data_IF_418460250572
#
_entry.id   IF_418460250572
#
_cell.length_a   1.000
_cell.length_b   1.000
_cell.length_c   1.000
_cell.angle_alpha   90.00
_cell.angle_beta   90.00
_cell.angle_gamma   90.00
#
_symmetry.space_group_name_H-M   'P 1'
#
loop_
_entity.id
_entity.type
_entity.pdbx_description
1 polymer ?
#
# COMPACT_ATOMS: atom_id res chain seq x y z
N UNK A 1 15.67 10.46 -4.76
CA UNK A 1 14.56 10.24 -5.60
C UNK A 1 14.20 8.47 -4.49
N UNK A 2 12.46 8.60 -4.84
CA UNK A 2 12.11 7.91 -4.40
C UNK A 2 12.71 6.03 -5.03
N UNK A 3 12.37 5.23 -3.94
CA UNK A 3 13.14 3.80 -4.22
C UNK A 3 11.81 3.07 -3.81
N UNK A 4 11.44 1.68 -4.46
CA UNK A 4 10.62 0.87 -4.71
C UNK A 4 11.00 -0.47 -4.94
N UNK A 5 10.45 -1.32 -3.72
CA UNK A 5 10.62 -2.67 -3.71
C UNK A 5 9.40 -3.47 -4.04
N UNK A 6 9.57 -4.50 -4.32
CA UNK A 6 8.42 -5.45 -4.14
C UNK A 6 7.53 -5.78 -2.58
N UNK A 7 6.45 -6.19 -2.53
CA UNK A 7 5.62 -6.43 -1.14
C UNK A 7 6.10 -7.89 -1.35
N UNK A 8 6.23 -8.23 -0.01
CA UNK A 8 6.72 -9.36 0.79
C UNK A 8 5.10 -10.16 0.50
N UNK A 9 5.45 -11.49 0.07
CA UNK A 9 4.15 -12.16 -0.25
C UNK A 9 3.05 -11.47 -1.64
N UNK A 10 3.71 -10.39 -2.39
CA UNK A 10 3.06 -10.00 -3.43
C UNK A 10 3.57 -9.79 -4.44
N UNK A 11 4.88 -10.30 -4.61
CA UNK A 11 6.30 -9.93 -5.41
C UNK A 11 5.77 -9.17 -6.90
N UNK A 12 5.11 -10.17 -7.29
CA UNK A 12 4.59 -10.01 -8.69
C UNK A 12 3.78 -8.69 -9.41
N UNK A 13 2.63 -8.53 -7.80
CA UNK A 13 1.52 -7.98 -8.16
C UNK A 13 2.15 -6.31 -7.59
N UNK A 14 2.11 -6.52 -6.81
CA UNK A 14 2.29 -5.01 -5.44
C UNK A 14 4.20 -4.53 -5.72
N UNK A 15 4.37 -3.39 -5.44
CA UNK A 15 5.78 -2.68 -4.85
C UNK A 15 5.06 -1.58 -4.09
N UNK A 16 5.85 -1.40 -3.11
CA UNK A 16 5.81 -0.12 -2.03
C UNK A 16 7.03 0.56 -2.30
N UNK A 17 7.21 1.52 -2.12
CA UNK A 17 8.06 2.85 -1.87
C UNK A 17 8.72 3.15 -0.36
N UNK A 18 9.91 3.95 -0.33
CA UNK A 18 10.71 3.97 1.09
C UNK A 18 9.76 5.41 1.45
N UNK A 19 9.18 6.21 0.82
CA UNK A 19 7.90 7.06 1.05
C UNK A 19 6.62 6.56 1.37
N UNK A 20 5.96 5.33 1.42
CA UNK A 20 5.04 4.84 1.80
C UNK A 20 3.69 4.83 0.90
N UNK A 21 4.48 5.15 -0.49
CA UNK A 21 3.50 4.67 -1.69
C UNK A 21 3.17 3.39 -1.90
N UNK A 22 2.18 2.71 -2.38
CA UNK A 22 2.17 1.51 -2.87
C UNK A 22 1.45 1.29 -4.59
N UNK A 23 2.13 0.82 -4.82
CA UNK A 23 1.30 0.52 -6.28
C UNK A 23 1.17 -1.11 -6.72
N UNK A 24 0.17 -1.34 -7.88
CA UNK A 24 -0.01 -2.47 -8.14
C UNK A 24 1.18 -2.39 -9.61
N UNK A 25 1.90 -4.14 -9.37
CA UNK A 25 2.87 -4.08 -10.97
C UNK A 25 1.59 -4.20 -12.25
N UNK A 26 2.30 -4.13 -13.11
CA UNK A 26 1.27 -4.28 -14.50
C UNK A 26 1.44 -5.89 -14.50
N UNK A 27 2.35 -6.84 -13.84
CA UNK A 27 2.35 -8.00 -14.26
C UNK A 27 1.07 -8.80 -13.51
N UNK A 28 0.26 -8.30 -12.69
CA UNK A 28 -1.34 -8.53 -12.17
C UNK A 28 -2.38 -8.50 -12.87
N UNK A 29 -2.04 -8.50 -14.34
CA UNK A 29 -3.33 -9.57 -15.33
C UNK A 29 -3.63 -9.16 -16.63
N UNK A 30 -3.08 -10.61 -17.18
CA UNK A 30 -3.65 -11.31 -18.62
C UNK A 30 -3.54 -10.74 -20.17
N UNK A 31 -2.35 -9.59 -20.01
CA UNK A 31 -1.82 -9.16 -21.73
C UNK A 31 -0.11 -9.17 -20.84
N UNK A 32 -0.21 -10.10 -21.20
CA UNK A 32 2.19 -10.19 -21.70
C UNK A 32 2.47 -8.54 -22.11
N UNK A 33 2.30 -7.95 -21.40
CA UNK A 33 2.79 -6.31 -21.15
C UNK A 33 3.79 -6.88 -22.58
N UNK A 34 4.63 -7.74 -22.86
CA UNK A 34 5.69 -7.84 -24.04
C UNK A 34 4.92 -8.22 -25.35
N UNK A 35 3.53 -8.67 -25.10
CA UNK A 35 2.80 -8.61 -26.45
C UNK A 35 2.40 -7.50 -27.03
N UNK A 36 2.43 -6.25 -26.33
CA UNK A 36 1.36 -5.11 -26.97
C UNK A 36 1.90 -4.69 -27.85
N UNK A 37 3.41 -4.41 -27.79
CA UNK A 37 3.96 -3.68 -29.63
C UNK A 37 3.59 -4.59 -30.94
N UNK A 38 3.85 -5.73 -30.34
CA UNK A 38 3.55 -6.73 -31.41
C UNK A 38 1.90 -7.00 -31.79
N UNK A 39 1.43 -6.80 -31.01
CA UNK A 39 -0.37 -6.67 -31.30
C UNK A 39 -1.05 -5.12 -31.70
N UNK A 40 -0.05 -4.17 -31.53
CA UNK A 40 -0.26 -2.76 -32.18
C UNK A 40 0.19 -2.59 -33.85
N UNK A 41 1.47 -3.80 -34.29
CA UNK A 41 1.96 -3.76 -35.38
C UNK A 41 1.10 -4.63 -36.17
N UNK A 42 0.16 -5.88 -35.34
CA UNK A 42 -0.97 -7.02 -36.18
C UNK A 42 -1.98 -5.94 -36.98
N UNK A 43 -2.34 -4.93 -35.19
CA UNK A 43 -3.65 -3.77 -36.18
C UNK A 43 -3.67 -2.95 -37.33
N UNK A 44 -1.95 -2.62 -37.28
CA UNK A 44 -1.36 -1.74 -38.43
C UNK A 44 -1.50 -2.57 -39.81
N UNK A 45 -1.32 -4.25 -39.94
CA UNK A 45 -1.16 -5.01 -40.80
C UNK A 45 -2.44 -5.14 -40.91
N UNK A 46 -3.63 -4.43 -40.62
CA UNK A 46 -5.37 -4.75 -40.82
C UNK A 46 -5.40 -6.35 -39.96
N UNK A 47 -5.11 -7.04 -38.63
CA UNK A 47 -5.59 -7.75 -38.10
C UNK A 47 -7.20 -7.16 -37.56
N UNK A 48 -7.71 -8.49 -37.33
CA UNK A 48 -9.43 -8.12 -36.59
C UNK A 48 -9.19 -8.12 -35.41
N UNK A 49 -9.97 -7.13 -34.09
CA UNK A 49 -10.17 -7.04 -32.92
C UNK A 49 -10.02 -8.65 -32.16
N UNK A 50 -10.32 -9.62 -33.13
CA UNK A 50 -10.77 -10.99 -32.54
C UNK A 50 -9.76 -11.91 -32.53
N UNK A 51 -8.94 -11.64 -33.71
CA UNK A 51 -7.69 -11.95 -33.84
C UNK A 51 -6.20 -11.93 -33.04
N UNK A 52 -6.49 -10.44 -32.47
CA UNK A 52 -5.16 -9.44 -31.42
C UNK A 52 -5.97 -10.00 -29.94
N UNK A 53 -7.12 -9.70 -30.09
CA UNK A 53 -7.79 -10.49 -28.40
C UNK A 53 -7.42 -11.80 -27.94
N UNK A 54 -7.50 -13.05 -29.17
CA UNK A 54 -6.82 -14.24 -29.18
C UNK A 54 -5.47 -14.22 -28.59
N UNK A 55 -4.80 -13.60 -29.86
CA UNK A 55 -3.14 -13.81 -29.53
C UNK A 55 -2.99 -13.13 -27.96
N UNK A 56 -3.68 -12.14 -27.54
CA UNK A 56 -2.92 -11.12 -26.39
C UNK A 56 -4.07 -12.41 -24.90
N UNK A 57 -4.61 -12.94 -25.39
CA UNK A 57 -5.39 -14.14 -24.72
C UNK A 57 -6.41 -13.01 -23.68
N UNK A 58 -7.22 -11.59 -24.33
CA UNK A 58 -7.82 -10.70 -23.69
C UNK A 58 -9.19 -10.73 -24.05
N UNK A 59 -10.46 -9.92 -23.94
CA UNK A 59 -11.99 -9.56 -24.21
C UNK A 59 -11.41 -9.14 -25.49
N UNK A 60 -12.41 -9.27 -26.24
CA UNK A 60 -12.10 -8.19 -27.75
C UNK A 60 -12.52 -6.54 -26.96
N UNK A 61 -13.24 -6.24 -26.53
CA UNK A 61 -13.55 -4.99 -25.54
C UNK A 61 -11.65 -4.32 -24.77
N UNK A 62 -11.23 -5.51 -24.46
CA UNK A 62 -9.69 -4.93 -23.86
C UNK A 62 -8.64 -4.66 -25.54
N UNK A 63 -9.04 -5.59 -26.22
CA UNK A 63 -8.00 -5.41 -27.33
C UNK A 63 -8.20 -4.09 -28.11
N UNK A 64 -10.03 -3.86 -28.48
CA UNK A 64 -10.36 -2.75 -28.88
C UNK A 64 -9.66 -1.11 -28.06
N UNK A 65 -10.14 -1.46 -26.89
CA UNK A 65 -8.76 -0.16 -25.96
C UNK A 65 -7.82 -0.48 -26.06
N UNK A 66 -6.70 -1.18 -26.26
CA UNK A 66 -5.57 -1.26 -26.42
C UNK A 66 -5.32 -0.43 -28.03
N UNK A 67 -6.20 -0.68 -28.77
CA UNK A 67 -6.32 -0.02 -30.39
C UNK A 67 -6.28 1.47 -30.49
N UNK A 68 -6.99 1.71 -29.43
CA UNK A 68 -7.39 2.81 -29.26
C UNK A 68 -6.37 3.93 -28.59
N UNK A 69 -5.24 2.97 -28.13
CA UNK A 69 -4.56 3.95 -27.18
C UNK A 69 -4.95 4.14 -25.88
N UNK A 70 -6.00 4.16 -25.39
CA UNK A 70 -6.70 4.36 -23.67
C UNK A 70 -6.69 3.58 -22.88
N UNK A 71 -5.66 2.46 -23.25
CA UNK A 71 -4.96 1.51 -22.33
C UNK A 71 -3.59 0.86 -22.98
N UNK A 72 -2.42 1.23 -21.86
CA UNK A 72 -1.50 0.01 -22.46
C UNK A 72 -0.45 1.56 -23.02
N UNK A 73 -1.11 2.56 -22.90
CA UNK A 73 -0.03 3.75 -23.34
C UNK A 73 1.01 3.33 -22.98
N UNK A 74 2.37 3.12 -23.21
CA UNK A 74 4.03 2.83 -23.45
C UNK A 74 4.63 2.85 -21.86
N UNK A 75 3.95 3.88 -21.03
CA UNK A 75 4.84 3.52 -19.54
C UNK A 75 3.59 2.25 -19.09
N UNK A 76 4.53 1.32 -18.96
CA UNK A 76 3.60 0.21 -17.57
C UNK A 76 3.05 0.21 -16.91
N UNK A 77 1.89 0.54 -16.90
CA UNK A 77 0.67 0.92 -16.03
C UNK A 77 1.22 0.31 -14.39
N UNK A 78 1.97 1.11 -14.03
CA UNK A 78 2.06 0.92 -12.16
C UNK A 78 0.58 1.53 -11.72
N UNK A 79 -0.24 1.21 -11.09
CA UNK A 79 -1.06 1.97 -10.97
C UNK A 79 -0.96 2.33 -9.21
N UNK A 80 -0.75 3.51 -8.80
CA UNK A 80 -1.26 3.37 -7.54
C UNK A 80 -2.71 3.38 -7.04
N UNK A 81 -1.97 2.70 -5.60
CA UNK A 81 -3.41 2.48 -4.81
C UNK A 81 -3.35 2.62 -3.18
N UNK A 82 -4.41 3.60 -3.35
CA UNK A 82 -4.62 4.34 -2.68
C UNK A 82 -5.05 3.77 -1.14
N UNK A 83 -4.31 4.10 -0.07
CA UNK A 83 -4.27 3.61 1.04
C UNK A 83 -5.75 4.31 1.69
N UNK A 84 -6.31 3.33 2.85
CA UNK A 84 -7.29 4.07 3.93
C UNK A 84 -6.98 3.88 4.85
N UNK A 85 -7.70 5.08 6.30
CA UNK A 85 -7.46 5.14 7.75
C UNK A 85 -8.65 4.07 7.79
N UNK A 86 -7.64 3.14 9.11
CA UNK A 86 -8.82 2.11 9.89
C UNK A 86 -8.68 3.19 10.81
N UNK A 87 -9.63 2.74 11.90
CA UNK A 87 -10.45 3.13 13.39
C UNK A 87 -9.52 3.44 13.71
N UNK A 88 -7.88 3.28 14.08
CA UNK A 88 -7.27 3.57 14.89
C UNK A 88 -6.26 4.66 13.86
N UNK A 89 -6.47 5.12 12.93
CA UNK A 89 -6.36 6.33 11.86
C UNK A 89 -4.61 5.50 11.26
N UNK A 90 -4.40 4.48 11.46
CA UNK A 90 -2.96 3.64 10.98
C UNK A 90 -4.17 3.72 9.22
N UNK A 91 -2.77 3.80 8.34
CA UNK A 91 -3.06 3.65 6.70
C UNK A 91 -3.09 2.15 6.57
N UNK A 92 -3.81 1.51 5.91
CA UNK A 92 -3.76 0.60 5.59
C UNK A 92 -4.23 0.50 3.96
N UNK A 93 -4.07 -0.97 3.26
CA UNK A 93 -3.95 -1.23 1.97
C UNK A 93 -4.78 -2.57 1.84
N UNK A 94 -5.32 -3.26 1.08
CA UNK A 94 -6.23 -4.41 0.62
C UNK A 94 -5.26 -4.44 -0.70
N UNK A 95 -4.60 -5.62 -0.24
CA UNK A 95 -3.90 -6.52 -1.44
C UNK A 95 -5.06 -8.10 -2.01
N UNK A 96 -4.80 -7.62 -3.31
CA UNK A 96 -5.80 -9.31 -3.80
C UNK A 96 -4.69 -9.99 -4.83
N UNK A 97 -4.69 -11.54 -4.34
CA UNK A 97 -4.13 -12.52 -5.07
C UNK A 97 -5.35 -13.33 -5.16
N UNK A 98 -5.47 -13.94 -6.58
CA UNK A 98 -6.26 -14.99 -7.00
C UNK A 98 -7.46 -14.53 -6.18
N UNK A 99 -8.32 -13.36 -6.45
CA UNK A 99 -9.68 -13.46 -5.72
C UNK A 99 -9.63 -12.96 -4.38
N UNK A 100 -8.92 -12.98 -3.58
CA UNK A 100 -8.34 -13.06 -1.92
C UNK A 100 -7.74 -11.82 -1.78
N UNK A 101 -9.05 -11.11 -0.71
CA UNK A 101 -8.06 -9.83 -0.35
C UNK A 101 -7.24 -10.31 0.88
N UNK A 102 -6.08 -9.48 1.21
CA UNK A 102 -5.13 -9.36 2.54
C UNK A 102 -5.44 -8.23 2.70
N UNK A 103 -5.95 -7.64 3.95
CA UNK A 103 -5.39 -6.12 4.48
C UNK A 103 -4.07 -6.08 5.18
N UNK A 104 -3.24 -5.17 4.76
CA UNK A 104 -2.01 -5.04 5.67
C UNK A 104 -1.96 -3.27 6.36
N UNK A 105 -1.17 -3.17 7.13
CA UNK A 105 -0.93 -1.92 7.43
C UNK A 105 -0.03 -1.26 6.43
N UNK A 106 0.04 -0.03 5.85
CA UNK A 106 1.33 0.86 5.37
C UNK A 106 2.36 0.35 5.88
N UNK A 107 2.64 0.69 7.05
CA UNK A 107 3.76 0.86 7.62
C UNK A 107 4.62 -0.19 8.04
N UNK A 108 3.82 -1.86 8.02
CA UNK A 108 4.54 -2.85 7.76
C UNK A 108 4.62 -3.44 6.74
N UNK A 109 3.95 -3.24 5.59
CA UNK A 109 4.22 -3.41 4.17
C UNK A 109 5.79 -2.75 3.77
N UNK A 110 5.69 -0.90 4.02
CA UNK A 110 7.18 -0.56 3.91
C UNK A 110 8.29 -1.34 4.62
N UNK A 111 7.72 -1.62 5.94
CA UNK A 111 9.21 -1.68 6.89
C UNK A 111 9.64 -3.38 6.49
N UNK A 112 8.80 -4.26 6.18
CA UNK A 112 9.06 -5.32 5.41
C UNK A 112 9.68 -5.35 4.10
N UNK A 113 9.63 -4.32 3.64
CA UNK A 113 9.96 -4.79 2.00
C UNK A 113 11.33 -4.29 2.09
N UNK A 114 11.54 -3.14 3.37
CA UNK A 114 12.71 -2.60 2.68
C UNK A 114 14.00 -3.12 4.01
N UNK A 115 13.25 -3.68 4.98
CA UNK A 115 13.98 -4.08 5.91
C UNK A 115 14.23 -6.02 6.47
N UNK A 116 12.91 -6.19 5.78
CA UNK A 116 13.00 -7.92 6.47
C UNK A 116 11.81 -8.10 7.11
N UNK A 117 11.29 -9.39 7.58
CA UNK A 117 10.19 -9.96 8.44
C UNK A 117 10.90 -8.90 9.96
N UNK A 118 10.00 -8.74 10.15
CA UNK A 118 9.02 -8.14 11.66
C UNK A 118 9.26 -9.05 12.48
N UNK A 119 10.25 -9.31 13.35
CA UNK A 119 10.62 -10.08 14.97
C UNK A 119 9.35 -10.45 15.28
N UNK A 120 9.47 -11.51 15.97
CA UNK A 120 8.10 -11.72 17.47
C UNK A 120 8.40 -10.55 18.23
N UNK A 121 7.51 -10.41 18.74
CA UNK A 121 7.70 -9.18 19.95
C UNK A 121 8.04 -8.03 19.89
N UNK A 122 8.57 -7.60 18.32
CA UNK A 122 8.97 -6.02 17.99
C UNK A 122 7.27 -5.41 17.39
N UNK A 123 7.63 -4.00 17.43
CA UNK A 123 6.53 -3.48 16.80
C UNK A 123 7.13 -2.42 16.08
N UNK A 124 6.47 -1.80 14.99
CA UNK A 124 6.93 -0.50 14.08
C UNK A 124 6.03 0.79 14.87
N UNK A 125 6.94 1.49 15.12
CA UNK A 125 6.79 3.01 16.11
C UNK A 125 6.93 3.98 15.01
N UNK A 126 5.80 4.95 15.02
CA UNK A 126 6.18 6.58 13.74
C UNK A 126 6.67 7.06 14.88
N UNK A 127 8.29 7.52 14.26
CA UNK A 127 8.81 8.42 15.14
C UNK A 127 8.01 10.22 15.59
N UNK A 128 7.69 10.55 14.40
CA UNK A 128 7.12 11.85 14.54
C UNK A 128 4.86 11.55 15.40
N UNK A 129 4.97 10.24 15.82
CA UNK A 129 3.72 10.03 16.04
C UNK A 129 2.63 9.93 14.85
N UNK A 130 2.60 10.20 14.19
CA UNK A 130 1.83 10.71 12.80
C UNK A 130 1.64 8.81 12.26
N UNK A 131 0.87 8.60 11.99
CA UNK A 131 0.04 7.26 11.90
C UNK A 131 0.18 7.08 10.52
N UNK A 132 -0.13 8.49 9.79
CA UNK A 132 -0.49 8.42 8.38
C UNK A 132 1.29 8.92 7.11
N UNK A 133 2.11 8.74 8.12
CA UNK A 133 3.74 9.14 7.83
C UNK A 133 4.27 7.90 7.72
N UNK A 134 3.78 7.04 7.01
CA UNK A 134 4.84 5.93 6.71
C UNK A 134 6.05 6.08 5.84
N UNK A 135 6.77 6.97 5.97
CA UNK A 135 8.36 6.88 5.26
C UNK A 135 8.88 6.17 5.95
N UNK A 136 9.96 5.37 5.26
CA UNK A 136 10.77 4.24 6.18
C UNK A 136 11.70 5.24 7.20
N UNK A 137 12.29 6.56 6.74
CA UNK A 137 13.07 7.19 7.97
C UNK A 137 12.32 7.57 8.79
N UNK A 138 10.31 7.14 8.62
CA UNK A 138 10.09 8.34 10.32
C UNK A 138 9.74 6.68 10.93
N UNK A 139 9.65 5.33 10.56
CA UNK A 139 9.78 4.22 11.25
C UNK A 139 10.65 3.77 12.15
N UNK A 140 10.43 3.03 13.05
CA UNK A 140 11.69 2.04 13.79
C UNK A 140 10.85 1.03 14.04
N UNK A 141 11.71 -0.15 14.66
CA UNK A 141 11.39 -1.14 15.21
C UNK A 141 11.86 -0.94 16.86
N UNK A 142 10.78 -1.40 17.81
CA UNK A 142 10.47 -1.28 19.24
C UNK A 142 9.96 -2.25 20.12
N UNK A 143 10.29 -2.54 21.52
CA UNK A 143 9.68 -3.51 21.84
C UNK A 143 8.35 -2.40 22.54
N UNK A 144 7.30 -3.18 22.76
CA UNK A 144 6.03 -2.77 23.38
C UNK A 144 6.12 -2.05 24.03
N UNK A 145 6.75 -1.98 25.47
CA UNK A 145 7.25 -1.24 26.02
C UNK A 145 7.99 0.02 26.08
N UNK A 146 8.85 0.15 24.73
CA UNK A 146 9.46 1.51 24.25
C UNK A 146 8.56 2.30 23.63
N UNK A 147 7.25 1.56 22.65
CA UNK A 147 6.25 2.30 21.95
C UNK A 147 5.48 2.75 22.87
N UNK A 148 4.91 1.59 24.36
CA UNK A 148 4.44 2.79 25.08
C UNK A 148 4.67 4.03 26.36
N UNK A 149 6.30 3.82 25.85
CA UNK A 149 7.08 4.79 26.68
C UNK A 149 6.65 6.22 25.86
N UNK A 150 7.35 6.19 24.77
CA UNK A 150 7.32 7.20 23.66
C UNK A 150 6.16 8.07 23.72
N UNK A 151 5.05 7.11 23.75
CA UNK A 151 3.55 7.73 23.30
C UNK A 151 3.30 8.62 24.74
N UNK A 152 4.03 7.92 25.78
CA UNK A 152 3.42 8.93 27.80
C UNK A 152 4.76 10.02 27.07
N UNK A 153 5.86 9.86 26.93
CA UNK A 153 6.81 11.10 27.02
C UNK A 153 6.54 11.90 26.04
N UNK A 154 5.95 11.88 24.72
CA UNK A 154 4.82 12.69 23.93
C UNK A 154 3.57 13.29 24.46
N UNK A 155 2.86 12.61 25.16
CA UNK A 155 2.04 13.41 25.70
C UNK A 155 2.34 14.20 27.19
N UNK A 156 3.54 14.04 27.56
CA UNK A 156 4.22 14.48 28.76
C UNK A 156 4.33 16.15 27.92
N UNK A 157 5.11 16.29 26.94
CA UNK A 157 5.70 16.94 26.30
C UNK A 157 4.95 18.27 26.04
N UNK A 158 3.43 17.56 25.32
CA UNK A 158 2.33 18.33 25.19
C UNK A 158 1.67 18.79 26.20
N UNK A 159 2.31 19.09 27.43
CA UNK A 159 1.31 19.17 28.57
C UNK A 159 0.11 18.74 29.04
N UNK A 160 -0.27 17.22 27.83
CA UNK A 160 -1.73 16.72 28.36
C UNK A 160 -2.20 15.66 29.25
N UNK A 161 -0.78 15.29 29.77
CA UNK A 161 -0.60 14.38 31.20
C UNK A 161 -1.14 15.13 32.24
N UNK A 162 -1.71 16.22 32.45
CA UNK A 162 -2.22 16.94 33.75
C UNK A 162 -3.80 15.83 34.17
N UNK A 163 -4.42 14.91 33.28
CA UNK A 163 -5.73 14.23 33.52
C UNK A 163 -5.31 12.84 34.49
N UNK A 164 -3.92 12.24 34.32
CA UNK A 164 -3.87 10.54 34.45
C UNK A 164 -3.26 10.62 35.68
N UNK A 165 -3.51 11.54 36.83
CA UNK A 165 -3.18 10.68 37.79
C UNK A 165 -4.30 9.67 38.85
N UNK A 166 -4.69 8.66 38.46
CA UNK A 166 -5.68 7.82 39.39
C UNK A 166 -6.06 6.55 38.56
N UNK A 167 -5.72 6.86 36.99
CA UNK A 167 -6.49 5.50 36.06
C UNK A 167 -5.66 4.32 35.70
N UNK A 168 -5.61 3.61 36.61
CA UNK A 168 -5.04 2.01 36.64
C UNK A 168 -5.29 1.45 35.17
N UNK A 169 -4.77 1.29 34.08
CA UNK A 169 -5.24 0.91 32.41
C UNK A 169 -5.18 1.87 31.71
N UNK A 170 -4.59 3.14 31.67
CA UNK A 170 -4.20 3.94 30.61
C UNK A 170 -3.37 3.60 29.45
N UNK A 171 -4.62 3.03 28.13
CA UNK A 171 -4.07 2.79 26.97
C UNK A 171 -4.32 4.04 26.14
N UNK A 172 -3.06 4.81 25.81
CA UNK A 172 -3.23 5.57 24.95
C UNK A 172 -3.70 5.53 23.75
N UNK A 173 -4.33 6.21 22.93
CA UNK A 173 -5.18 5.93 21.66
C UNK A 173 -6.93 5.90 21.74
N UNK A 174 -7.58 5.33 22.86
CA UNK A 174 -9.08 6.15 23.03
C UNK A 174 -9.10 7.63 23.64
N UNK A 175 -9.20 8.29 22.71
CA UNK A 175 -10.13 9.64 22.89
C UNK A 175 -10.89 9.65 21.65
N UNK A 176 -12.44 8.53 21.87
CA UNK A 176 -13.26 8.55 21.19
C UNK A 176 -13.78 10.40 21.25
N UNK A 177 -13.23 11.63 20.22
CA UNK A 177 -14.34 12.84 20.44
C UNK A 177 -15.09 12.18 19.02
N UNK A 178 -16.44 11.42 19.25
CA UNK A 178 -17.37 12.36 18.70
C UNK A 178 -18.76 11.83 19.52
N UNK A 179 -18.82 12.78 19.78
CA UNK A 179 -19.57 13.53 20.60
C UNK A 179 -20.86 13.95 19.59
N UNK A 180 -21.98 13.07 19.29
CA UNK A 180 -23.09 13.48 18.28
C UNK A 180 -23.38 14.22 18.92
N UNK A 181 -23.87 15.47 18.39
CA UNK A 181 -24.90 16.87 18.52
C UNK A 181 -26.00 16.49 17.83
N UNK A 182 -27.12 16.13 18.49
CA UNK A 182 -28.51 16.43 17.99
C UNK A 182 -28.72 17.51 16.61
#
# INVERSE_FOLDING_TARGET
METWKPVLGFEDLYEVSDHGNVRRTARGKTVNAAKVPQAKEMFANGATLKEVAAFLGVSIPTAHAIKLGETWAGDAGHRLVKPRPNRTHYLIVDFCQNSKYTKRGVHRVVWEAFNGPIPDRLEINHKNLDRADNRLENLELVTHQQNAQHAIDAYKSQGLLRAVKGVKGFIPGKHSKYSNSR
#
